data_IF_519159066565
#
_entry.id   IF_519159066565
#
_cell.length_a   1.000
_cell.length_b   1.000
_cell.length_c   1.000
_cell.angle_alpha   90.00
_cell.angle_beta   90.00
_cell.angle_gamma   90.00
#
_symmetry.space_group_name_H-M   'P 1'
#
loop_
_entity.id
_entity.type
_entity.pdbx_description
1 polymer ?
#
# COMPACT_ATOMS: atom_id res chain seq x y z
N UNK A 1 -0.64 -58.80 -7.72
CA UNK A 1 -1.25 -58.42 -6.83
C UNK A 1 -1.15 -56.36 -7.67
N UNK A 2 -2.09 -55.99 -8.48
CA UNK A 2 -1.81 -55.01 -9.09
C UNK A 2 -1.80 -53.70 -8.31
N UNK A 3 -1.09 -52.75 -7.74
CA UNK A 3 -0.50 -51.74 -7.53
C UNK A 3 -1.28 -50.70 -8.17
N UNK A 4 -2.14 -49.89 -7.40
CA UNK A 4 -3.13 -48.90 -7.46
C UNK A 4 -2.19 -47.58 -7.45
N UNK A 5 -1.67 -46.68 -8.66
CA UNK A 5 -1.16 -45.21 -8.51
C UNK A 5 -2.17 -44.49 -7.49
N UNK A 6 -2.17 -43.99 -6.89
CA UNK A 6 -3.43 -42.45 -6.49
C UNK A 6 -3.73 -41.33 -7.28
N UNK A 7 -4.38 -41.52 -8.08
CA UNK A 7 -4.84 -40.36 -9.40
C UNK A 7 -5.30 -39.15 -8.47
N UNK A 8 -4.70 -38.69 -7.50
CA UNK A 8 -5.12 -37.23 -6.89
C UNK A 8 -4.65 -36.58 -6.90
N UNK A 9 -4.86 -36.04 -7.71
CA UNK A 9 -4.45 -34.23 -7.78
C UNK A 9 -4.51 -33.52 -6.65
N UNK A 10 -4.22 -33.27 -5.34
CA UNK A 10 -4.41 -32.30 -4.30
C UNK A 10 -4.75 -30.54 -4.66
N UNK A 11 -5.66 -30.71 -4.26
CA UNK A 11 -5.76 -28.81 -4.96
C UNK A 11 -4.68 -28.12 -3.98
N UNK A 12 -4.24 -27.32 -4.72
CA UNK A 12 -3.01 -25.99 -4.43
C UNK A 12 -3.64 -26.00 -2.95
N UNK A 13 -5.14 -25.42 -2.44
CA UNK A 13 -5.38 -24.76 -1.37
C UNK A 13 -5.13 -26.23 0.22
N UNK A 14 -5.30 -27.43 -0.32
CA UNK A 14 -5.15 -29.02 0.29
C UNK A 14 -3.44 -29.17 0.55
N UNK A 15 -2.63 -28.75 -0.47
CA UNK A 15 -0.87 -28.19 -0.48
C UNK A 15 -0.73 -27.73 0.63
N UNK A 16 -1.27 -26.30 1.06
CA UNK A 16 -0.61 -25.41 1.15
C UNK A 16 -1.12 -25.56 2.86
N UNK A 17 -2.13 -26.34 3.34
CA UNK A 17 -2.73 -25.97 4.23
C UNK A 17 -2.16 -27.58 4.77
N UNK A 18 -1.38 -28.63 4.36
CA UNK A 18 -0.93 -29.58 4.96
C UNK A 18 0.17 -29.85 5.43
N UNK A 19 1.24 -28.45 5.03
CA UNK A 19 2.60 -28.23 5.82
C UNK A 19 2.46 -27.28 6.63
N UNK A 20 1.31 -27.51 7.55
CA UNK A 20 1.36 -26.71 9.46
C UNK A 20 0.52 -27.53 9.85
N UNK A 21 1.71 -28.62 10.17
CA UNK A 21 1.45 -29.95 11.28
C UNK A 21 2.14 -29.13 12.33
N UNK A 22 2.09 -28.78 13.45
CA UNK A 22 2.33 -28.74 14.73
C UNK A 22 0.98 -28.00 15.49
N UNK A 23 0.39 -28.87 16.45
CA UNK A 23 -0.35 -28.46 17.58
C UNK A 23 -0.79 -27.09 18.10
N UNK A 24 -1.57 -26.94 17.84
CA UNK A 24 -2.43 -26.26 18.94
C UNK A 24 -3.65 -26.20 18.37
N UNK A 25 -5.17 -27.09 19.16
CA UNK A 25 -6.27 -27.17 18.13
C UNK A 25 -6.77 -25.72 19.57
N UNK A 26 -6.73 -24.05 18.55
CA UNK A 26 -8.02 -23.34 19.00
C UNK A 26 -9.08 -23.06 18.69
N UNK A 27 -10.75 -23.75 18.84
CA UNK A 27 -11.65 -23.17 17.84
C UNK A 27 -11.67 -22.06 17.45
N UNK A 28 -11.59 -22.14 15.74
CA UNK A 28 -11.16 -20.80 15.17
C UNK A 28 -13.44 -20.12 14.99
N UNK A 29 -13.53 -19.12 16.06
CA UNK A 29 -14.85 -18.73 15.55
C UNK A 29 -14.77 -18.63 13.71
N UNK A 30 -16.32 -18.86 13.34
CA UNK A 30 -16.72 -19.30 11.73
C UNK A 30 -16.12 -17.79 11.58
N UNK A 31 -16.21 -17.50 10.11
CA UNK A 31 -15.69 -16.57 9.24
C UNK A 31 -16.89 -15.38 9.11
N UNK A 32 -16.59 -14.34 10.04
CA UNK A 32 -17.43 -13.61 10.32
C UNK A 32 -17.10 -12.58 8.97
N UNK A 33 -18.23 -12.67 8.01
CA UNK A 33 -18.48 -12.13 6.69
C UNK A 33 -17.83 -10.53 6.47
N UNK A 34 -16.35 -10.34 6.02
CA UNK A 34 -15.97 -9.06 6.07
C UNK A 34 -16.87 -8.74 4.76
N UNK A 35 -17.03 -7.37 5.27
CA UNK A 35 -17.94 -6.81 4.27
C UNK A 35 -17.01 -6.28 3.31
N UNK A 36 -17.30 -6.33 2.53
CA UNK A 36 -16.25 -6.08 1.42
C UNK A 36 -15.95 -4.42 1.22
N UNK A 37 -15.37 -3.50 2.23
CA UNK A 37 -14.97 -2.61 1.94
C UNK A 37 -14.62 -1.78 0.98
N UNK A 38 -15.14 -0.57 0.40
CA UNK A 38 -15.52 -0.09 -0.71
C UNK A 38 -14.01 0.39 -1.30
N UNK A 39 -13.48 -0.53 -2.11
CA UNK A 39 -12.27 -0.42 -2.51
C UNK A 39 -12.09 0.95 -3.14
N UNK A 40 -11.12 2.09 -2.90
CA UNK A 40 -11.07 3.11 -2.83
C UNK A 40 -9.99 2.90 -4.50
N UNK A 41 -10.57 3.10 -5.29
CA UNK A 41 -10.20 3.45 -6.99
C UNK A 41 -8.94 4.59 -6.53
N UNK A 42 -7.98 3.92 -6.98
CA UNK A 42 -6.64 5.29 -7.38
C UNK A 42 -6.82 5.04 -8.58
N UNK A 43 -6.36 6.53 -9.05
CA UNK A 43 -6.05 6.59 -10.63
C UNK A 43 -4.44 6.84 -10.58
N UNK A 44 -3.31 6.07 -11.17
CA UNK A 44 -1.94 6.51 -11.46
C UNK A 44 -1.75 7.46 -12.53
N UNK A 45 -0.89 8.44 -11.46
CA UNK A 45 -0.36 9.71 -12.58
C UNK A 45 0.84 9.34 -12.93
N UNK A 46 1.25 9.72 -13.94
CA UNK A 46 2.77 10.33 -13.94
C UNK A 46 2.78 11.51 -13.96
N UNK A 47 3.98 12.38 -13.12
CA UNK A 47 4.16 13.66 -12.92
C UNK A 47 6.24 14.11 -13.69
N UNK A 48 5.58 15.17 -14.53
CA UNK A 48 7.24 15.68 -14.59
C UNK A 48 7.74 16.55 -13.44
N UNK A 49 9.20 16.11 -12.74
CA UNK A 49 9.43 17.01 -12.08
C UNK A 49 11.16 17.52 -12.13
N UNK A 50 11.75 18.22 -11.58
CA UNK A 50 13.19 18.40 -11.48
C UNK A 50 13.92 17.79 -11.34
N UNK A 51 15.50 17.15 -10.95
CA UNK A 51 15.90 16.80 -10.57
C UNK A 51 15.94 17.40 -8.89
N UNK A 52 16.51 18.34 -8.54
CA UNK A 52 16.30 18.83 -6.84
C UNK A 52 15.15 18.81 -6.23
N UNK A 53 13.48 18.93 -7.40
CA UNK A 53 12.28 18.17 -6.48
C UNK A 53 12.51 16.88 -6.02
N UNK A 54 13.23 15.83 -6.93
CA UNK A 54 12.81 14.32 -6.77
C UNK A 54 13.96 14.34 -5.31
N UNK A 55 14.97 15.01 -5.25
CA UNK A 55 16.09 15.53 -3.87
C UNK A 55 15.40 15.28 -3.21
N UNK A 56 14.90 16.72 -3.03
CA UNK A 56 13.82 17.39 -1.63
C UNK A 56 13.10 16.65 -1.49
N UNK A 57 12.37 15.69 -2.23
CA UNK A 57 11.28 14.83 -1.45
C UNK A 57 11.87 13.82 -0.75
N UNK A 58 13.21 13.23 -1.27
CA UNK A 58 14.10 11.84 -0.30
C UNK A 58 13.87 12.35 0.06
N UNK A 59 14.67 13.63 0.82
CA UNK A 59 15.40 13.93 1.85
C UNK A 59 14.17 14.20 2.90
N UNK A 60 13.12 14.68 2.85
CA UNK A 60 12.01 14.76 3.63
C UNK A 60 10.88 12.80 4.16
N UNK A 61 11.37 12.07 3.39
CA UNK A 61 11.07 10.83 3.44
C UNK A 61 12.24 10.23 4.03
N UNK A 62 13.35 10.61 4.22
CA UNK A 62 15.05 10.20 5.13
C UNK A 62 14.34 10.94 6.53
N UNK A 63 14.43 12.52 6.51
CA UNK A 63 13.92 13.11 7.81
C UNK A 63 12.70 11.99 8.30
N UNK A 64 11.61 11.75 7.61
CA UNK A 64 10.52 11.47 8.55
C UNK A 64 10.59 9.73 8.93
N UNK A 65 11.60 9.12 8.48
CA UNK A 65 12.03 7.86 8.90
C UNK A 65 12.93 7.82 9.82
N UNK A 66 13.70 9.24 9.70
CA UNK A 66 14.55 9.23 11.18
C UNK A 66 13.56 9.67 12.47
N UNK A 67 12.61 9.96 11.93
CA UNK A 67 11.78 10.52 13.26
C UNK A 67 10.96 9.53 13.51
N UNK A 68 11.06 8.19 12.84
CA UNK A 68 10.28 6.94 13.42
C UNK A 68 9.04 6.90 12.64
N UNK A 69 8.51 7.36 11.26
CA UNK A 69 7.75 7.87 10.62
C UNK A 69 8.31 6.78 9.76
N UNK A 70 8.17 5.35 9.36
CA UNK A 70 7.92 4.70 8.46
C UNK A 70 6.50 4.22 6.98
N UNK A 71 7.54 3.78 5.89
CA UNK A 71 6.61 3.45 5.13
C UNK A 71 5.59 4.71 4.08
N UNK A 72 6.79 5.81 4.37
CA UNK A 72 6.34 7.13 3.66
C UNK A 72 6.85 6.97 1.99
N UNK A 73 5.79 7.10 1.48
CA UNK A 73 5.98 7.29 -0.33
C UNK A 73 6.61 8.53 -0.83
N UNK A 74 6.62 8.18 -1.63
CA UNK A 74 6.97 10.04 -2.70
C UNK A 74 5.19 10.22 -3.41
N UNK A 75 4.55 9.50 -3.10
CA UNK A 75 3.02 9.73 -3.91
C UNK A 75 2.68 10.09 -2.69
N UNK A 76 3.02 9.64 -1.30
CA UNK A 76 2.58 10.46 0.14
C UNK A 76 2.44 11.76 0.57
N UNK A 77 4.20 11.93 -0.38
CA UNK A 77 4.53 13.48 -0.16
C UNK A 77 4.25 14.46 -1.08
N UNK A 78 3.79 13.82 -2.19
CA UNK A 78 2.86 14.58 -3.43
C UNK A 78 1.64 14.69 -2.65
N UNK A 79 1.10 13.99 -2.32
CA UNK A 79 -0.47 14.16 -1.22
C UNK A 79 -0.76 15.36 -0.49
N UNK A 80 0.60 15.40 0.35
CA UNK A 80 0.34 15.92 1.38
C UNK A 80 0.71 17.36 0.99
N UNK A 81 1.76 17.53 -0.48
CA UNK A 81 1.63 18.61 -1.05
C UNK A 81 0.80 19.39 -1.44
N UNK A 82 -0.41 18.60 -2.27
CA UNK A 82 -1.61 19.06 -2.84
C UNK A 82 -2.61 19.16 -1.74
N UNK A 83 -2.85 18.64 -0.86
CA UNK A 83 -3.31 18.92 0.36
C UNK A 83 -3.66 19.86 1.40
N UNK A 84 -2.23 20.79 1.37
CA UNK A 84 -1.65 22.11 1.35
C UNK A 84 -2.24 23.22 1.27
N UNK A 85 -2.57 22.87 -0.37
CA UNK A 85 -2.55 23.96 -1.31
C UNK A 85 -4.36 24.31 -1.04
N UNK A 86 -4.97 23.03 -0.71
CA UNK A 86 -6.77 22.60 -0.82
C UNK A 86 -7.33 24.36 0.77
N UNK A 87 -6.34 24.47 1.49
CA UNK A 87 -6.37 25.66 2.36
C UNK A 87 -6.28 26.85 2.36
N UNK A 88 -5.35 26.88 0.88
CA UNK A 88 -4.96 28.54 0.14
C UNK A 88 -6.33 29.12 0.04
N UNK A 89 -6.31 30.40 -0.11
CA UNK A 89 -6.89 31.12 -0.49
C UNK A 89 -7.10 31.44 -2.25
N UNK A 90 -8.10 31.65 -2.91
CA UNK A 90 -7.62 31.57 -4.66
C UNK A 90 -6.26 32.60 -4.15
N UNK A 91 -6.57 34.09 -3.84
CA UNK A 91 -5.16 35.16 -4.01
C UNK A 91 -3.63 34.56 -3.47
N UNK A 92 -4.00 33.32 -3.05
CA UNK A 92 -2.65 32.99 -2.39
C UNK A 92 -2.34 32.00 -3.49
N UNK A 93 -2.90 31.41 -4.33
CA UNK A 93 -2.70 30.70 -5.29
C UNK A 93 -2.39 30.74 -6.12
N UNK A 94 -2.94 32.22 -6.73
CA UNK A 94 -2.59 32.88 -7.49
C UNK A 94 -1.33 33.78 -7.48
N UNK A 95 -0.68 34.43 -6.13
CA UNK A 95 0.31 34.80 -5.70
C UNK A 95 1.71 33.62 -5.85
N UNK A 96 0.93 32.32 -5.74
CA UNK A 96 2.20 31.47 -5.63
C UNK A 96 2.80 30.76 -7.63
N UNK A 97 1.71 31.44 -8.43
CA UNK A 97 2.13 30.75 -9.58
C UNK A 97 2.41 31.68 -10.45
N UNK A 98 2.71 33.17 -9.70
CA UNK A 98 3.45 34.37 -10.57
C UNK A 98 4.81 34.15 -10.38
N UNK A 99 5.07 33.20 -9.42
CA UNK A 99 6.60 32.97 -8.81
C UNK A 99 7.44 31.79 -9.71
N UNK A 100 6.29 31.02 -10.42
CA UNK A 100 7.04 30.04 -11.46
C UNK A 100 7.83 30.72 -12.85
#
# INVERSE_FOLDING_TARGET
MKKRTPTHRMSEDEFINSATSHTLAVPTPAPAAKTPGRKRVYKALSVSLTDNHVEMIDEVIGQAARNGIVRITRSDIIKLAIDSLADKSEAQLLALLKKL
#
